data_IF_464318269371
#
_entry.id   IF_464318269371
#
_cell.length_a   1.000
_cell.length_b   1.000
_cell.length_c   1.000
_cell.angle_alpha   90.00
_cell.angle_beta   90.00
_cell.angle_gamma   90.00
#
_symmetry.space_group_name_H-M   'P 1'
#
loop_
_entity.id
_entity.type
_entity.pdbx_description
1 polymer ?
#
# COMPACT_ATOMS: atom_id res chain seq x y z
N UNK A 1 -10.21 24.31 -3.86
CA UNK A 1 -10.35 23.37 -4.33
C UNK A 1 -8.80 22.36 -3.53
N UNK A 2 -9.57 21.67 -3.00
CA UNK A 2 -8.23 20.48 -2.20
C UNK A 2 -8.40 19.15 -3.09
N UNK A 3 -6.91 19.06 -3.27
CA UNK A 3 -6.69 17.96 -4.20
C UNK A 3 -6.57 16.63 -3.74
N UNK A 4 -5.96 16.51 -2.27
CA UNK A 4 -5.63 15.44 -1.63
C UNK A 4 -6.75 14.92 -0.41
N UNK A 5 -7.27 13.70 -0.77
CA UNK A 5 -8.00 13.42 -0.31
C UNK A 5 -7.69 12.64 1.22
N UNK A 6 -8.17 11.56 1.44
CA UNK A 6 -7.60 10.73 2.92
C UNK A 6 -6.42 9.83 2.77
N UNK A 7 -5.96 10.05 1.38
CA UNK A 7 -5.14 8.87 1.31
C UNK A 7 -4.50 9.31 -0.16
N UNK A 8 -3.96 10.12 -0.34
CA UNK A 8 -3.18 11.28 -1.09
C UNK A 8 -4.48 12.11 -2.29
N UNK A 9 -3.31 12.01 -3.35
CA UNK A 9 -4.19 12.18 -4.09
C UNK A 9 -5.23 11.45 -5.48
N UNK A 10 -6.53 11.18 -5.56
CA UNK A 10 -7.21 10.16 -6.68
C UNK A 10 -7.98 10.99 -7.34
N UNK A 11 -7.78 10.84 -9.32
CA UNK A 11 -9.05 10.52 -9.38
C UNK A 11 -9.37 9.83 -10.89
N UNK A 12 -9.82 9.55 -12.12
CA UNK A 12 -9.51 9.31 -12.92
C UNK A 12 -8.19 9.17 -13.72
N UNK A 13 -7.72 8.60 -14.07
CA UNK A 13 -6.45 8.66 -14.95
C UNK A 13 -5.75 9.45 -16.02
N UNK A 14 -7.33 9.53 -16.74
CA UNK A 14 -7.17 10.82 -18.22
C UNK A 14 -7.34 11.82 -17.59
N UNK A 15 -7.81 12.13 -15.88
CA UNK A 15 -8.37 13.31 -15.79
C UNK A 15 -7.18 13.83 -14.87
N UNK A 16 -6.15 13.21 -14.39
CA UNK A 16 -4.85 13.38 -13.65
C UNK A 16 -3.81 13.71 -14.65
N UNK A 17 -3.80 12.98 -15.65
CA UNK A 17 -2.57 13.11 -16.93
C UNK A 17 -3.15 14.36 -17.56
N UNK A 18 -4.41 14.79 -18.15
CA UNK A 18 -4.70 16.18 -18.84
C UNK A 18 -4.91 17.30 -18.25
N UNK A 19 -4.54 17.63 -17.09
CA UNK A 19 -4.36 18.51 -16.18
C UNK A 19 -3.39 18.64 -15.43
N UNK A 20 -2.36 17.62 -16.18
CA UNK A 20 -0.56 17.66 -15.41
C UNK A 20 -0.36 17.58 -13.53
N UNK A 21 -1.10 17.12 -13.10
CA UNK A 21 -1.54 16.72 -11.52
C UNK A 21 -0.02 15.93 -11.45
N UNK A 22 0.79 14.83 -11.76
CA UNK A 22 1.52 14.53 -11.65
C UNK A 22 3.02 15.46 -11.90
N UNK A 23 2.84 16.28 -12.66
CA UNK A 23 3.78 17.11 -13.49
C UNK A 23 4.06 18.65 -12.08
N UNK A 24 2.90 19.36 -11.85
CA UNK A 24 2.59 20.01 -11.46
C UNK A 24 2.99 19.70 -9.50
N UNK A 25 2.79 18.24 -9.13
CA UNK A 25 3.30 17.86 -7.83
C UNK A 25 4.95 17.69 -7.71
N UNK A 26 5.07 17.02 -9.12
CA UNK A 26 6.80 17.38 -9.01
C UNK A 26 7.34 18.77 -9.02
N UNK A 27 6.71 19.57 -9.79
CA UNK A 27 7.68 20.59 -9.79
C UNK A 27 6.71 21.46 -7.84
N UNK A 28 6.04 21.19 -7.33
CA UNK A 28 6.31 21.52 -6.17
C UNK A 28 7.15 20.77 -4.88
N UNK A 29 7.42 19.55 -4.90
CA UNK A 29 8.42 18.88 -4.45
C UNK A 29 9.75 19.36 -4.81
N UNK A 30 10.05 19.07 -6.08
CA UNK A 30 10.92 20.28 -6.71
C UNK A 30 11.57 21.21 -5.64
N UNK A 31 10.97 21.94 -5.48
CA UNK A 31 11.19 23.30 -4.29
C UNK A 31 11.74 22.50 -3.46
N UNK A 32 11.24 21.94 -2.47
CA UNK A 32 12.04 21.59 -1.45
C UNK A 32 13.25 20.42 -1.90
N UNK A 33 13.26 20.08 -2.51
CA UNK A 33 14.67 19.60 -2.59
C UNK A 33 14.96 18.27 -2.18
N UNK A 34 16.18 17.38 -2.20
CA UNK A 34 16.71 16.38 -1.35
C UNK A 34 16.31 15.17 -2.44
N UNK A 35 16.05 14.09 -1.85
CA UNK A 35 16.13 12.84 -2.55
C UNK A 35 15.03 12.18 -2.82
N UNK A 36 14.31 12.12 -3.46
CA UNK A 36 12.51 11.72 -3.57
C UNK A 36 12.98 10.09 -4.60
N UNK A 37 11.77 9.17 -4.32
CA UNK A 37 12.02 8.18 -4.80
C UNK A 37 10.55 8.27 -4.82
N UNK A 38 10.88 7.57 -6.58
CA UNK A 38 9.09 7.08 -7.22
C UNK A 38 9.04 5.95 -7.80
N UNK A 39 8.21 5.46 -7.36
CA UNK A 39 7.62 3.89 -7.75
C UNK A 39 6.06 3.91 -8.30
N UNK A 40 5.74 3.02 -9.03
CA UNK A 40 4.51 3.23 -9.67
C UNK A 40 3.88 1.50 -9.05
N UNK A 41 2.29 1.17 -9.23
CA UNK A 41 1.71 0.35 -9.07
C UNK A 41 1.26 -0.66 -11.05
N UNK A 42 0.77 -1.36 -11.35
CA UNK A 42 0.50 -2.01 -12.52
C UNK A 42 -0.81 -1.21 -13.65
N UNK A 43 -1.21 0.07 -13.15
CA UNK A 43 -2.48 0.09 -13.83
C UNK A 43 -1.46 0.87 -15.51
N UNK A 44 -2.17 1.12 -16.25
CA UNK A 44 -1.31 1.40 -17.90
C UNK A 44 -1.22 2.90 -17.54
N UNK A 45 -1.94 3.80 -17.13
CA UNK A 45 -1.39 4.94 -16.78
C UNK A 45 -0.70 5.28 -16.09
N UNK A 46 0.04 4.57 -14.81
CA UNK A 46 1.13 4.84 -13.84
C UNK A 46 2.44 5.29 -14.71
N UNK A 47 2.70 4.54 -16.20
CA UNK A 47 4.03 5.23 -16.51
C UNK A 47 4.26 6.40 -16.84
N UNK A 48 3.12 6.78 -17.85
CA UNK A 48 3.10 8.49 -18.04
C UNK A 48 2.75 9.46 -17.00
N UNK A 49 2.14 8.93 -15.33
CA UNK A 49 2.42 9.71 -14.51
C UNK A 49 3.58 9.97 -14.21
N UNK A 50 4.42 8.59 -13.98
CA UNK A 50 5.58 8.70 -13.42
C UNK A 50 6.40 9.59 -14.06
N UNK A 51 6.45 9.47 -15.61
CA UNK A 51 7.13 10.25 -16.58
C UNK A 51 6.72 12.02 -15.93
N UNK A 52 5.77 12.57 -16.42
CA UNK A 52 4.90 13.68 -15.65
C UNK A 52 5.37 14.19 -14.43
N UNK A 53 5.73 13.26 -13.28
CA UNK A 53 5.90 13.57 -12.17
C UNK A 53 7.78 13.70 -12.21
N UNK A 54 8.53 12.67 -12.60
CA UNK A 54 9.72 13.05 -12.56
C UNK A 54 10.02 14.48 -13.86
N UNK A 55 9.23 14.37 -14.21
CA UNK A 55 9.40 15.78 -15.65
C UNK A 55 9.44 17.20 -14.43
N UNK A 56 8.47 17.04 -13.72
CA UNK A 56 8.08 18.18 -12.46
C UNK A 56 9.40 18.11 -11.57
N UNK A 57 10.22 17.02 -10.92
CA UNK A 57 10.65 16.62 -10.10
C UNK A 57 12.11 17.61 -10.95
N UNK A 58 12.51 17.70 -12.11
CA UNK A 58 13.78 17.95 -12.46
C UNK A 58 14.04 19.49 -12.89
N UNK A 59 12.77 20.42 -12.34
CA UNK A 59 12.71 21.66 -12.36
C UNK A 59 13.34 22.33 -11.51
N UNK A 60 14.10 21.43 -10.60
CA UNK A 60 14.52 21.50 -8.95
C UNK A 60 16.23 20.94 -8.94
N UNK A 61 16.29 20.93 -7.78
CA UNK A 61 17.94 20.49 -7.35
C UNK A 61 17.59 18.94 -6.54
N UNK A 62 17.22 18.31 -7.31
CA UNK A 62 16.51 17.22 -6.37
C UNK A 62 17.24 15.98 -6.97
N UNK A 63 17.72 14.38 -6.19
CA UNK A 63 18.31 13.30 -6.57
C UNK A 63 16.65 12.43 -7.04
N UNK A 64 16.61 12.23 -8.00
CA UNK A 64 15.27 11.93 -8.40
C UNK A 64 15.87 10.07 -8.30
N UNK A 65 15.07 9.28 -7.97
CA UNK A 65 15.53 7.48 -8.05
C UNK A 65 14.46 6.99 -8.23
N UNK A 66 13.96 6.45 -8.87
CA UNK A 66 13.02 5.25 -9.72
C UNK A 66 13.47 3.95 -9.57
N UNK A 67 12.19 3.59 -8.97
CA UNK A 67 12.05 1.93 -9.03
C UNK A 67 11.25 1.27 -9.66
N UNK A 68 10.56 1.46 -10.73
CA UNK A 68 9.28 1.33 -11.77
C UNK A 68 8.51 0.33 -11.05
N UNK A 69 7.77 -0.56 -11.24
CA UNK A 69 6.66 -0.83 -10.45
C UNK A 69 7.16 -1.62 -9.40
N UNK A 70 6.39 -1.13 -8.05
CA UNK A 70 6.83 -1.85 -6.57
C UNK A 70 5.46 -1.75 -5.83
N UNK A 71 5.19 -2.41 -4.56
CA UNK A 71 3.84 -2.52 -4.05
C UNK A 71 4.81 -0.85 -3.00
N UNK A 72 3.32 -0.47 -2.36
CA UNK A 72 3.52 0.85 -1.81
C UNK A 72 3.99 0.21 -0.36
N UNK A 73 4.27 -0.59 0.00
CA UNK A 73 4.90 -1.10 1.91
C UNK A 73 6.17 -0.91 1.19
N UNK A 74 6.88 -1.52 0.15
CA UNK A 74 8.36 -1.69 -0.33
C UNK A 74 8.88 -0.74 -0.86
N UNK A 75 8.02 0.43 -1.62
CA UNK A 75 8.39 1.67 -1.23
C UNK A 75 8.83 2.46 -0.26
N UNK A 76 7.94 2.46 1.06
CA UNK A 76 8.28 3.01 2.15
C UNK A 76 9.61 2.87 2.68
N UNK A 77 9.69 1.07 2.95
CA UNK A 77 10.12 0.63 3.15
C UNK A 77 12.03 1.15 2.60
N UNK A 78 11.96 0.79 1.12
CA UNK A 78 13.16 1.47 0.04
C UNK A 78 13.58 3.59 0.62
N UNK A 79 12.55 3.80 1.00
CA UNK A 79 12.67 5.12 1.19
C UNK A 79 13.23 5.51 2.83
N UNK A 80 12.66 4.61 3.88
CA UNK A 80 13.64 4.56 4.88
C UNK A 80 14.91 3.72 4.96
N UNK A 81 15.49 2.76 4.46
CA UNK A 81 17.13 2.52 4.50
C UNK A 81 17.58 3.45 3.63
N UNK A 82 17.00 4.12 2.40
CA UNK A 82 17.59 5.27 1.47
C UNK A 82 17.60 6.42 2.39
N UNK A 83 17.49 6.69 3.35
CA UNK A 83 16.72 7.64 3.91
C UNK A 83 16.38 9.05 3.09
N UNK A 84 15.25 8.69 2.04
CA UNK A 84 14.67 9.55 1.44
C UNK A 84 14.22 10.70 1.75
N UNK A 85 13.80 11.78 1.59
CA UNK A 85 13.30 13.16 2.04
C UNK A 85 11.71 12.67 1.65
N UNK A 86 11.78 12.42 0.61
CA UNK A 86 10.09 12.48 -0.13
C UNK A 86 10.34 11.20 -0.86
N UNK A 87 9.03 10.33 -0.75
CA UNK A 87 8.53 9.20 -2.10
C UNK A 87 7.73 9.27 -2.19
N UNK A 88 6.83 9.15 -3.23
CA UNK A 88 5.62 9.34 -4.34
C UNK A 88 5.47 7.76 -4.57
N UNK A 89 4.39 7.58 -4.31
CA UNK A 89 3.64 6.02 -4.57
C UNK A 89 2.62 6.60 -5.60
N UNK A 90 2.60 6.18 -7.21
CA UNK A 90 1.28 5.85 -7.95
C UNK A 90 0.66 5.12 -8.07
N UNK A 91 -0.47 5.33 -7.48
CA UNK A 91 -1.17 4.14 -7.66
C UNK A 91 -2.75 5.18 -6.92
N UNK A 92 -3.95 3.84 -7.07
CA UNK A 92 -5.00 4.08 -6.24
C UNK A 92 -5.32 2.90 -6.03
N UNK A 93 -4.64 2.09 -5.19
CA UNK A 93 -4.60 1.17 -4.29
C UNK A 93 -5.75 0.10 -4.74
N UNK A 94 -6.88 -0.17 -4.11
CA UNK A 94 -8.19 -1.27 -4.47
C UNK A 94 -9.36 -0.51 -5.71
N UNK A 95 -9.05 0.66 -6.18
CA UNK A 95 -10.01 1.10 -6.92
C UNK A 95 -9.91 0.47 -8.73
N UNK A 96 -11.01 0.44 -8.90
CA UNK A 96 -10.66 0.05 -10.82
C UNK A 96 -9.69 0.43 -11.66
N UNK A 97 -9.53 -0.38 -12.12
CA UNK A 97 -8.39 0.14 -13.38
C UNK A 97 -8.14 1.53 -14.14
N UNK A 98 -9.68 2.03 -14.47
CA UNK A 98 -9.57 3.69 -14.66
C UNK A 98 -9.39 5.19 -13.97
N UNK A 99 -9.22 4.34 -12.75
CA UNK A 99 -8.48 5.31 -11.67
C UNK A 99 -7.20 5.19 -11.43
N UNK A 100 -6.44 6.08 -11.04
CA UNK A 100 -5.07 6.35 -10.29
C UNK A 100 -4.92 7.72 -9.53
N UNK A 101 -3.65 7.27 -9.01
CA UNK A 101 -3.50 8.83 -8.18
C UNK A 101 -1.71 9.21 -7.73
N UNK A 102 -1.73 9.63 -6.32
CA UNK A 102 -0.35 9.89 -6.16
C UNK A 102 -0.60 10.07 -4.21
N UNK A 103 0.26 9.19 -3.89
CA UNK A 103 0.31 8.88 -2.57
C UNK A 103 1.56 9.42 -2.17
N UNK A 104 2.26 10.55 -0.95
CA UNK A 104 3.63 11.17 -0.97
C UNK A 104 3.43 10.69 0.00
N UNK A 105 4.89 10.14 0.77
CA UNK A 105 5.38 9.82 1.93
C UNK A 105 6.33 10.99 2.38
N UNK A 106 7.09 10.95 3.37
CA UNK A 106 7.72 11.88 3.60
C UNK A 106 9.05 11.45 4.55
N UNK A 107 9.83 11.92 5.20
CA UNK A 107 11.15 11.46 5.65
C UNK A 107 11.20 10.01 5.89
N UNK A 108 12.36 9.46 5.30
CA UNK A 108 12.34 8.14 5.54
C UNK A 108 11.04 7.13 5.41
N UNK A 109 10.40 7.28 4.35
CA UNK A 109 8.88 6.14 4.30
C UNK A 109 7.75 6.40 4.94
N UNK A 110 7.60 7.40 5.89
CA UNK A 110 6.48 7.71 6.45
C UNK A 110 5.33 8.31 6.23
N UNK A 111 4.11 8.36 6.66
CA UNK A 111 3.18 9.02 5.81
C UNK A 111 3.66 10.87 6.30
N UNK A 112 2.89 11.58 5.31
CA UNK A 112 2.78 12.93 5.76
C UNK A 112 2.06 13.42 7.18
N UNK A 113 2.36 14.10 8.07
CA UNK A 113 1.76 14.85 9.13
C UNK A 113 0.20 15.80 8.03
N UNK A 114 -1.25 16.06 8.95
CA UNK A 114 -1.66 16.24 8.22
C UNK A 114 -1.44 18.01 7.92
N UNK A 115 -0.28 18.46 9.05
CA UNK A 115 0.34 19.92 8.43
C UNK A 115 0.84 20.00 7.11
N UNK A 116 1.74 18.99 6.77
CA UNK A 116 2.27 19.00 5.59
C UNK A 116 1.53 18.21 4.35
N UNK A 117 0.85 17.79 4.51
CA UNK A 117 -0.48 17.26 3.62
C UNK A 117 -0.93 18.67 3.10
N UNK A 118 -1.85 19.37 4.14
CA UNK A 118 -2.20 20.59 3.90
C UNK A 118 -1.51 21.82 2.91
N UNK A 119 0.30 21.80 3.67
CA UNK A 119 0.96 22.54 2.96
C UNK A 119 1.02 22.31 1.43
N UNK A 120 1.26 20.81 1.30
CA UNK A 120 1.46 20.48 0.10
C UNK A 120 0.49 21.00 -0.94
N UNK A 121 -0.80 20.54 -0.59
CA UNK A 121 -2.20 21.08 -1.34
C UNK A 121 -2.26 22.28 -1.67
N UNK A 122 -2.35 23.35 -0.62
CA UNK A 122 -2.30 24.64 -0.80
C UNK A 122 -0.57 25.13 -2.07
N UNK A 123 0.10 24.42 -1.59
CA UNK A 123 1.05 25.22 -2.74
C UNK A 123 0.75 23.93 -4.24
N UNK A 124 0.41 23.42 -4.36
CA UNK A 124 -0.02 22.53 -5.67
C UNK A 124 -0.96 23.35 -6.30
N UNK A 125 -2.22 23.41 -5.52
CA UNK A 125 -3.25 24.30 -5.69
C UNK A 125 -2.85 25.64 -6.74
N UNK A 126 -1.74 26.26 -5.84
CA UNK A 126 -1.18 27.64 -6.24
C UNK A 126 -0.50 27.59 -7.84
N UNK A 127 0.23 26.40 -7.66
CA UNK A 127 0.94 26.11 -8.58
C UNK A 127 0.17 25.74 -10.03
N UNK A 128 -0.83 25.30 -9.90
CA UNK A 128 -1.82 24.44 -10.75
C UNK A 128 -2.69 25.97 -11.24
N UNK A 129 -2.83 27.05 -10.41
CA UNK A 129 -3.52 28.31 -11.12
C UNK A 129 -2.59 29.40 -10.64
N UNK A 130 -1.45 29.25 -11.10
CA UNK A 130 -0.37 30.28 -11.59
C UNK A 130 -0.50 30.56 -12.99
N UNK A 131 -0.07 31.86 -13.53
CA UNK A 131 -0.44 32.03 -15.03
C UNK A 131 0.76 31.59 -15.99
N UNK A 132 2.26 31.18 -15.29
CA UNK A 132 2.91 30.11 -15.85
C UNK A 132 2.49 29.00 -15.70
N UNK A 133 1.22 28.21 -15.89
CA UNK A 133 1.24 27.13 -15.69
C UNK A 133 1.77 26.12 -16.97
N UNK A 134 2.13 25.00 -17.13
CA UNK A 134 2.72 24.36 -17.93
C UNK A 134 1.71 24.16 -18.84
N UNK A 135 2.51 24.46 -20.58
CA UNK A 135 1.88 24.11 -21.92
C UNK A 135 2.19 22.88 -21.49
N UNK A 136 1.00 21.89 -22.48
CA UNK A 136 1.58 20.46 -22.48
C UNK A 136 2.64 20.13 -23.85
N UNK A 137 3.61 19.56 -23.05
CA UNK A 137 4.41 18.94 -24.13
C UNK A 137 3.52 17.42 -24.57
N UNK A 138 3.37 18.10 -25.99
CA UNK A 138 3.16 16.40 -26.03
C UNK A 138 4.33 15.41 -26.69
N UNK A 139 4.17 14.45 -26.31
CA UNK A 139 4.86 13.56 -26.34
C UNK A 139 4.45 12.98 -27.36
N UNK A 140 5.34 12.41 -28.84
CA UNK A 140 4.40 11.94 -30.24
C UNK A 140 4.37 10.54 -29.95
N UNK A 141 2.69 9.78 -30.35
CA UNK A 141 2.23 8.80 -30.05
C UNK A 141 3.00 7.87 -30.68
N UNK A 142 4.07 7.76 -31.56
CA UNK A 142 4.95 6.95 -32.03
C UNK A 142 5.78 5.59 -31.26
N UNK A 143 5.36 5.62 -30.42
CA UNK A 143 6.04 4.27 -29.82
C UNK A 143 5.36 3.42 -28.41
N UNK A 144 3.70 3.42 -28.55
CA UNK A 144 3.10 2.55 -27.75
C UNK A 144 2.80 1.38 -27.97
N UNK A 145 3.31 0.60 -28.83
CA UNK A 145 3.17 -0.69 -28.99
C UNK A 145 3.69 -1.71 -28.65
N UNK A 146 3.44 -2.22 -27.64
CA UNK A 146 3.73 -3.74 -26.93
C UNK A 146 4.91 -3.63 -26.51
N UNK A 147 5.59 -2.57 -25.52
CA UNK A 147 6.85 -3.39 -25.25
C UNK A 147 6.69 -3.76 -23.68
N UNK A 148 7.96 -4.96 -23.25
CA UNK A 148 8.02 -5.53 -22.08
C UNK A 148 8.29 -4.87 -20.84
N UNK A 149 8.10 -5.20 -19.86
CA UNK A 149 8.59 -4.38 -18.28
C UNK A 149 10.33 -3.94 -18.27
N UNK A 150 10.61 -4.97 -18.98
CA UNK A 150 12.26 -4.87 -19.24
C UNK A 150 12.76 -3.96 -20.03
N UNK A 151 11.74 -3.55 -21.24
CA UNK A 151 11.99 -2.90 -22.88
C UNK A 151 11.30 -1.68 -22.06
N UNK A 152 10.50 -1.62 -21.50
CA UNK A 152 9.89 -0.43 -21.21
C UNK A 152 10.60 0.75 -19.53
N UNK A 153 11.29 -0.38 -19.19
CA UNK A 153 12.32 0.42 -18.36
C UNK A 153 13.69 0.49 -19.14
N UNK A 154 13.92 -0.01 -20.10
CA UNK A 154 15.36 0.48 -20.83
C UNK A 154 14.62 1.56 -21.79
N UNK A 155 13.82 1.78 -22.38
CA UNK A 155 13.69 3.20 -22.82
C UNK A 155 13.33 4.14 -21.94
N UNK A 156 12.45 3.85 -21.24
CA UNK A 156 13.11 5.05 -19.64
C UNK A 156 13.90 5.44 -19.15
N UNK A 157 15.02 4.32 -18.79
CA UNK A 157 16.62 4.61 -18.47
C UNK A 157 17.34 5.41 -19.56
N UNK A 158 17.32 5.28 -21.08
CA UNK A 158 17.82 5.95 -22.27
C UNK A 158 17.46 7.19 -21.75
N UNK A 159 16.18 7.45 -21.98
CA UNK A 159 15.76 8.75 -22.30
C UNK A 159 15.94 9.37 -21.00
N UNK A 160 16.12 8.99 -19.90
CA UNK A 160 16.29 9.33 -18.57
C UNK A 160 17.69 9.40 -17.73
N UNK A 161 18.62 8.49 -18.34
CA UNK A 161 20.21 8.15 -18.30
C UNK A 161 20.90 9.57 -18.78
N UNK A 162 20.57 10.47 -19.68
CA UNK A 162 21.16 11.57 -20.36
C UNK A 162 21.37 12.46 -19.29
N UNK A 163 20.15 12.33 -17.79
CA UNK A 163 20.37 13.58 -16.83
C UNK A 163 20.50 12.74 -15.58
N UNK A 164 21.81 13.29 -15.37
CA UNK A 164 22.84 12.60 -13.80
C UNK A 164 22.27 12.56 -12.82
N UNK A 165 20.62 13.68 -12.61
CA UNK A 165 19.89 13.46 -11.51
C UNK A 165 19.21 12.51 -11.17
N UNK A 166 18.83 11.46 -12.63
CA UNK A 166 17.65 10.64 -12.19
C UNK A 166 18.73 8.75 -12.41
N UNK A 167 18.52 8.37 -11.01
CA UNK A 167 18.94 7.16 -11.12
C UNK A 167 17.69 6.20 -10.92
N UNK A 168 18.36 4.85 -11.59
CA UNK A 168 16.98 3.81 -11.62
C UNK A 168 17.43 2.83 -10.76
N UNK A 169 16.74 2.33 -9.75
CA UNK A 169 17.26 1.45 -8.55
C UNK A 169 16.80 0.34 -8.85
N UNK A 170 17.50 -0.72 -9.34
CA UNK A 170 17.49 -2.04 -9.55
C UNK A 170 17.35 -2.91 -8.55
N UNK A 171 16.21 -4.09 -8.34
CA UNK A 171 16.28 -5.08 -7.45
C UNK A 171 16.04 -4.31 -6.11
N UNK A 172 15.13 -3.15 -6.02
CA UNK A 172 14.19 -2.67 -5.37
C UNK A 172 13.19 -3.71 -4.55
N UNK A 173 12.74 -4.78 -5.73
CA UNK A 173 12.31 -6.05 -4.88
C UNK A 173 12.52 -7.18 -4.36
N UNK A 174 13.83 -7.27 -4.76
CA UNK A 174 14.37 -8.42 -3.88
C UNK A 174 15.13 -7.44 -2.63
N UNK A 175 15.31 -6.40 -2.84
CA UNK A 175 15.61 -6.05 -1.03
C UNK A 175 14.23 -6.00 -0.13
N UNK A 176 13.22 -5.64 -0.95
CA UNK A 176 12.29 -5.56 -0.10
C UNK A 176 11.76 -7.17 0.44
N UNK A 177 11.60 -8.14 -1.10
CA UNK A 177 11.71 -9.29 0.00
C UNK A 177 12.75 -9.99 0.68
N UNK A 178 13.82 -9.69 0.28
CA UNK A 178 14.98 -10.18 1.42
C UNK A 178 14.85 -9.92 2.99
N UNK A 179 14.38 -8.02 3.30
CA UNK A 179 13.83 -8.06 4.60
C UNK A 179 12.65 -8.14 4.86
N UNK A 180 11.50 -8.74 4.57
CA UNK A 180 10.22 -9.42 4.74
C UNK A 180 10.44 -10.58 5.33
N UNK A 181 10.99 -11.87 4.55
CA UNK A 181 11.53 -12.84 4.99
C UNK A 181 12.43 -13.19 5.95
N UNK A 182 13.36 -11.94 6.42
CA UNK A 182 14.52 -12.15 7.59
C UNK A 182 13.55 -11.34 8.77
N UNK A 183 12.18 -11.53 8.64
CA UNK A 183 11.40 -11.37 9.75
C UNK A 183 10.17 -12.60 10.25
N UNK A 184 10.48 -13.30 9.49
CA UNK A 184 9.57 -14.49 9.74
C UNK A 184 10.19 -15.72 9.54
N UNK A 185 9.78 -17.02 10.60
CA UNK A 185 10.31 -18.24 10.72
C UNK A 185 9.69 -18.97 9.13
N UNK A 186 10.70 -20.18 8.70
CA UNK A 186 9.58 -21.01 7.71
C UNK A 186 8.34 -21.41 8.17
N UNK A 187 7.34 -21.66 7.62
CA UNK A 187 6.01 -22.24 7.31
C UNK A 187 5.92 -23.39 6.69
N UNK A 188 7.12 -24.63 6.70
CA UNK A 188 7.26 -26.14 6.07
C UNK A 188 5.64 -26.61 6.28
N UNK A 189 5.17 -26.79 4.51
CA UNK A 189 4.38 -27.80 4.76
C UNK A 189 2.56 -26.68 4.81
N UNK A 190 2.51 -25.50 5.50
CA UNK A 190 1.25 -24.82 5.65
C UNK A 190 0.77 -24.59 3.90
N UNK A 191 -0.51 -24.76 3.56
CA UNK A 191 -1.01 -24.65 2.27
C UNK A 191 -1.71 -23.45 2.52
N UNK A 192 -1.52 -22.48 1.47
CA UNK A 192 -1.48 -20.95 1.21
C UNK A 192 -2.30 -21.27 -0.26
N UNK A 193 -3.10 -20.35 -0.31
CA UNK A 193 -4.26 -19.74 -1.18
C UNK A 193 -3.92 -18.53 -1.44
N UNK A 194 -3.44 -17.99 -2.78
CA UNK A 194 -3.42 -16.26 -3.10
C UNK A 194 -3.95 -15.55 -4.02
N UNK A 195 -4.96 -14.61 -3.99
CA UNK A 195 -5.52 -14.21 -4.59
C UNK A 195 -4.56 -12.75 -4.79
N UNK A 196 -3.58 -12.36 -5.89
CA UNK A 196 -2.87 -11.42 -5.99
C UNK A 196 -3.12 -10.21 -7.08
N UNK A 197 -4.83 -10.10 -7.13
CA UNK A 197 -5.33 -9.10 -7.93
C UNK A 197 -4.74 -8.25 -8.67
N UNK A 198 -4.08 -8.88 -9.33
CA UNK A 198 -3.22 -8.55 -11.21
C UNK A 198 -2.12 -7.66 -10.45
N UNK A 199 -2.13 -7.51 -9.16
CA UNK A 199 -1.58 -6.23 -8.94
C UNK A 199 0.31 -5.77 -8.71
N UNK A 200 0.65 -5.47 -7.79
CA UNK A 200 1.57 -5.53 -7.47
C UNK A 200 2.76 -6.62 -6.64
N UNK A 201 1.47 -7.52 -6.16
CA UNK A 201 2.20 -8.68 -5.35
C UNK A 201 2.28 -9.43 -6.26
N UNK A 202 1.31 -9.75 -7.35
CA UNK A 202 1.33 -10.79 -8.67
C UNK A 202 2.82 -11.83 -7.91
N UNK A 203 3.85 -11.33 -8.54
CA UNK A 203 5.04 -12.07 -8.55
C UNK A 203 5.94 -12.50 -7.24
N UNK A 204 5.53 -11.27 -6.17
CA UNK A 204 6.27 -11.24 -4.70
C UNK A 204 5.63 -12.19 -3.60
N UNK A 205 4.70 -11.79 -3.83
CA UNK A 205 3.97 -13.11 -2.56
C UNK A 205 3.96 -14.23 -3.10
N UNK A 206 4.10 -15.17 -4.11
CA UNK A 206 3.38 -16.39 -3.85
C UNK A 206 5.65 -17.21 -3.97
N UNK A 207 6.38 -15.89 -4.33
CA UNK A 207 7.68 -16.24 -4.28
C UNK A 207 8.06 -16.15 -2.46
N UNK A 208 7.35 -15.09 -1.92
CA UNK A 208 7.70 -15.22 -0.28
C UNK A 208 7.06 -16.23 0.66
N UNK A 209 6.10 -16.80 0.08
CA UNK A 209 5.93 -18.39 0.69
C UNK A 209 6.44 -19.31 0.29
N UNK A 210 6.20 -18.93 -0.72
CA UNK A 210 6.96 -20.30 -1.51
C UNK A 210 8.75 -20.77 -0.76
N UNK A 211 9.72 -19.60 -0.59
CA UNK A 211 11.01 -19.03 -0.29
C UNK A 211 10.80 -19.45 1.39
N UNK A 212 9.87 -19.23 2.02
CA UNK A 212 9.51 -19.40 3.50
C UNK A 212 9.07 -20.78 3.82
N UNK A 213 8.79 -22.05 2.97
CA UNK A 213 8.39 -23.28 2.78
C UNK A 213 7.04 -23.34 2.78
N UNK A 214 6.59 -22.66 2.60
CA UNK A 214 4.50 -22.57 2.17
C UNK A 214 4.74 -23.66 1.36
N UNK A 215 3.30 -24.56 0.90
CA UNK A 215 3.24 -24.97 -0.46
C UNK A 215 1.79 -24.08 -0.91
N UNK A 216 1.72 -23.05 -1.59
CA UNK A 216 1.38 -21.99 -2.53
C UNK A 216 0.39 -22.36 -3.87
N UNK A 217 -0.99 -22.44 -3.66
CA UNK A 217 -1.46 -21.93 -4.90
C UNK A 217 -2.30 -20.69 -5.23
N UNK A 218 -1.75 -20.11 -6.76
CA UNK A 218 -1.90 -18.34 -6.81
C UNK A 218 -2.99 -18.18 -7.97
N UNK A 219 -4.02 -17.02 -7.61
CA UNK A 219 -4.60 -17.03 -9.03
C UNK A 219 -4.23 -15.59 -8.99
N UNK A 220 -4.75 -15.15 -10.25
CA UNK A 220 -4.34 -13.54 -10.33
C UNK A 220 -3.23 -12.92 -10.14
N UNK A 221 -2.55 -14.11 -10.74
CA UNK A 221 -0.19 -13.56 -10.07
C UNK A 221 0.03 -13.50 -10.98
N UNK A 222 -0.50 -12.68 -11.81
CA UNK A 222 0.94 -12.09 -13.10
C UNK A 222 -0.13 -10.47 -12.92
N UNK A 223 0.83 -9.68 -13.40
CA UNK A 223 0.45 -7.89 -13.29
C UNK A 223 -0.16 -7.44 -14.80
N UNK A 224 -1.23 -7.27 -14.20
CA UNK A 224 -1.95 -6.64 -15.72
C UNK A 224 -2.86 -5.05 -15.11
N UNK A 225 -2.03 -4.38 -15.52
CA UNK A 225 -3.13 -3.11 -15.49
C UNK A 225 -4.68 -2.77 -15.63
N UNK A 226 -5.10 -3.86 -17.02
CA UNK A 226 -6.66 -3.77 -17.05
C UNK A 226 -7.37 -4.30 -16.45
N UNK A 227 -6.73 -4.90 -15.43
CA UNK A 227 -7.20 -6.45 -14.83
C UNK A 227 -7.28 -6.25 -13.51
N UNK A 228 -6.17 -4.95 -12.58
CA UNK A 228 -5.78 -4.77 -11.37
C UNK A 228 -7.30 -4.57 -10.67
N UNK A 229 -7.79 -5.26 -9.49
CA UNK A 229 -8.60 -5.41 -8.51
C UNK A 229 -9.64 -5.51 -9.41
N UNK A 230 -10.33 -5.79 -10.74
CA UNK A 230 -11.61 -6.91 -11.37
C UNK A 230 -11.85 -8.29 -11.13
N UNK A 231 -12.64 -8.05 -10.42
CA UNK A 231 -13.45 -9.18 -9.82
C UNK A 231 -12.48 -9.84 -9.01
N UNK A 232 -11.55 -9.33 -8.73
CA UNK A 232 -10.32 -10.33 -8.16
C UNK A 232 -10.17 -9.45 -6.68
N UNK A 233 -9.20 -9.73 -5.54
CA UNK A 233 -8.58 -9.77 -4.50
C UNK A 233 -9.15 -8.67 -3.24
N UNK A 234 -8.94 -8.04 -2.32
CA UNK A 234 -9.33 -7.78 -1.13
C UNK A 234 -10.79 -7.47 -1.14
N UNK A 235 -11.19 -6.36 -2.52
CA UNK A 235 -12.55 -6.13 -2.48
C UNK A 235 -13.88 -6.85 -3.05
N UNK A 236 -12.86 -8.56 -3.59
CA UNK A 236 -13.82 -9.20 -4.18
C UNK A 236 -13.67 -11.13 -3.24
N UNK A 237 -13.25 -10.61 -1.99
CA UNK A 237 -12.80 -11.90 -0.93
C UNK A 237 -13.87 -12.81 -0.89
N UNK A 238 -15.21 -12.28 -1.25
CA UNK A 238 -16.49 -13.62 -1.17
C UNK A 238 -15.98 -14.30 -2.20
N UNK A 239 -16.04 -14.33 -3.36
CA UNK A 239 -15.84 -15.22 -4.37
C UNK A 239 -14.55 -16.08 -4.43
N UNK A 240 -13.10 -15.29 -4.27
CA UNK A 240 -12.34 -16.05 -3.40
C UNK A 240 -12.22 -17.30 -2.03
N UNK A 241 -13.00 -16.76 -1.11
CA UNK A 241 -13.10 -17.53 -0.18
C UNK A 241 -14.05 -18.91 -0.37
N UNK A 242 -15.08 -18.92 -1.43
CA UNK A 242 -15.56 -20.05 -1.99
C UNK A 242 -14.34 -21.26 -2.63
N UNK A 243 -13.49 -20.28 -3.31
CA UNK A 243 -12.46 -21.55 -3.67
C UNK A 243 -11.32 -21.96 -2.54
N UNK A 244 -10.86 -21.09 -1.26
CA UNK A 244 -10.17 -21.63 -0.23
C UNK A 244 -10.60 -22.91 0.30
N UNK A 245 -9.62 -24.03 0.42
CA UNK A 245 -10.06 -25.69 0.97
C UNK A 245 -9.87 -25.28 2.26
N UNK A 246 -10.26 -26.43 2.88
CA UNK A 246 -10.81 -26.24 4.21
C UNK A 246 -9.25 -26.78 5.27
N UNK A 247 -8.05 -27.48 4.70
CA UNK A 247 -6.92 -26.91 5.15
C UNK A 247 -5.89 -25.97 4.34
N UNK A 248 -6.07 -25.19 3.54
CA UNK A 248 -5.64 -24.11 2.97
C UNK A 248 -6.22 -22.94 3.95
N UNK A 249 -5.02 -21.96 4.27
CA UNK A 249 -5.27 -20.64 4.15
C UNK A 249 -5.24 -19.68 3.42
N UNK A 250 -6.21 -18.79 2.72
CA UNK A 250 -6.27 -17.94 1.92
C UNK A 250 -6.17 -16.19 2.20
N UNK A 251 -5.34 -15.71 1.34
CA UNK A 251 -5.32 -14.08 1.20
C UNK A 251 -5.44 -13.75 0.05
N UNK A 252 -6.24 -12.41 0.23
CA UNK A 252 -6.46 -11.80 -0.97
C UNK A 252 -6.04 -10.48 -0.96
N UNK A 253 -5.22 -9.85 -1.30
CA UNK A 253 -4.53 -8.44 -1.76
C UNK A 253 -5.19 -7.70 -2.26
N UNK A 254 -4.86 -6.00 -2.18
CA UNK A 254 -5.41 -5.30 -3.16
C UNK A 254 -4.04 -4.94 -4.57
N UNK A 255 -4.41 -3.76 -5.28
CA UNK A 255 -3.50 -3.41 -6.40
C UNK A 255 -2.22 -3.30 -5.95
N UNK A 256 -1.93 -2.58 -4.89
CA UNK A 256 -0.58 -1.93 -4.71
C UNK A 256 -0.27 -2.82 -3.32
N UNK A 257 -0.81 -3.83 -2.76
CA UNK A 257 -0.48 -4.61 -1.80
C UNK A 257 -0.20 -3.87 -0.14
N UNK A 258 -1.05 -2.40 0.02
CA UNK A 258 -1.06 -1.85 1.23
C UNK A 258 -2.01 -2.58 2.03
N UNK A 259 -2.82 -3.52 1.70
CA UNK A 259 -4.32 -4.38 2.30
C UNK A 259 -4.27 -5.72 1.72
N UNK A 260 -4.79 -6.59 3.26
CA UNK A 260 -4.85 -7.91 2.76
C UNK A 260 -6.29 -8.47 3.32
N UNK A 261 -6.79 -8.68 3.16
CA UNK A 261 -7.80 -10.33 4.01
C UNK A 261 -7.55 -11.37 3.90
N UNK A 262 -7.88 -12.11 4.86
CA UNK A 262 -7.69 -13.65 5.13
C UNK A 262 -8.64 -14.40 4.89
N UNK A 263 -8.82 -15.44 4.21
CA UNK A 263 -9.88 -16.64 4.39
C UNK A 263 -9.65 -17.66 5.43
N UNK A 264 -9.89 -18.71 6.48
CA UNK A 264 -9.88 -19.21 7.25
C UNK A 264 -10.87 -20.62 7.41
N UNK A 265 -11.28 -21.64 6.90
CA UNK A 265 -12.19 -22.64 7.00
C UNK A 265 -13.52 -21.71 6.66
N UNK A 266 -13.10 -21.39 5.36
CA UNK A 266 -14.20 -20.89 4.48
C UNK A 266 -14.76 -19.35 4.95
N UNK A 267 -14.27 -19.00 6.18
CA UNK A 267 -14.73 -17.60 6.63
C UNK A 267 -13.74 -16.27 6.25
N UNK A 268 -14.10 -15.17 6.02
CA UNK A 268 -13.55 -14.11 5.72
C UNK A 268 -13.08 -13.70 7.29
N UNK A 269 -11.81 -13.15 7.07
CA UNK A 269 -10.99 -12.75 8.41
C UNK A 269 -10.47 -11.01 7.75
N UNK A 270 -11.59 -10.13 8.03
CA UNK A 270 -11.14 -8.82 7.80
C UNK A 270 -10.62 -7.99 8.56
N UNK A 271 -10.52 -6.53 8.73
CA UNK A 271 -8.74 -6.11 9.39
C UNK A 271 -9.19 -6.27 11.19
N UNK A 272 -10.73 -6.33 11.24
CA UNK A 272 -10.63 -6.53 12.89
C UNK A 272 -10.42 -8.09 13.47
N UNK A 273 -11.01 -8.86 12.49
CA UNK A 273 -10.18 -10.05 12.58
C UNK A 273 -8.73 -10.37 12.53
N UNK A 274 -8.59 -10.12 12.02
CA UNK A 274 -7.00 -9.74 11.68
C UNK A 274 -6.36 -8.93 12.96
N UNK A 275 -6.59 -8.13 13.05
CA UNK A 275 -6.33 -7.24 14.50
C UNK A 275 -6.65 -7.76 16.01
N UNK A 276 -7.53 -8.67 16.07
CA UNK A 276 -7.50 -9.62 17.59
C UNK A 276 -6.35 -10.83 17.24
N UNK A 277 -6.12 -10.73 16.12
CA UNK A 277 -5.30 -12.26 15.98
C UNK A 277 -4.11 -11.96 16.19
N UNK A 278 -3.61 -11.02 15.54
CA UNK A 278 -2.14 -9.86 16.07
C UNK A 278 -2.03 -9.80 17.54
N UNK A 279 -3.16 -9.46 17.66
CA UNK A 279 -2.80 -8.80 19.17
C UNK A 279 -2.75 -10.34 19.89
N UNK A 280 -3.25 -11.29 20.04
CA UNK A 280 -2.61 -12.25 21.23
C UNK A 280 -1.48 -12.97 20.42
N UNK A 281 -0.88 -12.56 19.32
CA UNK A 281 0.70 -13.10 19.12
C UNK A 281 1.76 -11.56 19.72
N UNK A 282 1.19 -10.65 19.47
CA UNK A 282 1.62 -9.53 20.38
C UNK A 282 1.76 -9.09 21.93
N UNK A 283 0.63 -9.68 22.53
CA UNK A 283 0.73 -10.05 23.94
C UNK A 283 1.54 -11.40 24.30
N UNK A 284 1.24 -12.25 23.36
CA UNK A 284 2.33 -13.16 23.73
C UNK A 284 4.19 -13.07 23.79
N UNK A 285 4.35 -12.26 22.47
CA UNK A 285 5.74 -11.26 22.71
C UNK A 285 6.01 -10.27 23.63
N UNK A 286 5.04 -9.95 24.40
CA UNK A 286 5.14 -9.17 25.19
C UNK A 286 5.17 -7.32 24.52
N UNK A 287 4.74 -7.55 23.37
CA UNK A 287 4.93 -6.26 22.60
C UNK A 287 4.07 -5.61 22.84
N UNK A 288 2.46 -5.62 23.58
CA UNK A 288 1.54 -4.87 23.45
C UNK A 288 1.66 -4.18 25.18
N UNK A 289 3.11 -3.49 25.35
CA UNK A 289 3.44 -2.98 26.65
C UNK A 289 2.34 -2.04 27.18
N UNK A 290 1.67 -1.32 26.02
CA UNK A 290 0.93 -0.55 26.54
C UNK A 290 -0.62 -0.77 26.50
N UNK A 291 -0.75 -2.15 26.44
CA UNK A 291 -1.99 -2.81 26.11
C UNK A 291 -2.89 -1.82 25.64
N UNK A 292 -3.11 -1.32 23.99
CA UNK A 292 -3.79 -0.66 23.45
C UNK A 292 -3.61 -1.21 21.39
N UNK A 293 -4.65 -1.42 20.97
CA UNK A 293 -4.49 -1.87 20.11
C UNK A 293 -5.16 -0.64 19.01
N UNK A 294 -5.14 0.13 17.62
CA UNK A 294 -5.94 0.86 17.46
C UNK A 294 -6.51 0.73 16.25
N UNK A 295 -7.86 0.92 16.11
CA UNK A 295 -8.69 0.73 15.26
C UNK A 295 -9.28 1.90 14.74
N UNK A 296 -10.40 2.21 13.81
CA UNK A 296 -11.18 3.07 13.46
C UNK A 296 -12.51 3.37 13.62
N UNK A 297 -13.59 4.47 13.84
CA UNK A 297 -14.89 4.65 14.20
C UNK A 297 -15.71 3.32 13.50
N UNK A 298 -15.17 2.76 12.63
CA UNK A 298 -16.14 1.57 11.59
C UNK A 298 -15.66 -0.17 12.23
N UNK A 299 -14.38 0.03 13.01
CA UNK A 299 -14.42 -1.10 13.65
C UNK A 299 -15.17 -1.85 14.42
N UNK A 300 -16.07 -2.83 14.49
CA UNK A 300 -16.43 -3.77 14.53
C UNK A 300 -17.24 -3.82 16.79
N UNK A 301 -17.80 -3.34 17.20
CA UNK A 301 -17.88 -3.57 18.75
C UNK A 301 -17.08 -4.51 19.64
N UNK A 302 -17.77 -6.05 18.79
CA UNK A 302 -17.49 -7.17 19.17
C UNK A 302 -15.35 -6.98 19.61
N UNK A 303 -14.74 -5.90 18.30
CA UNK A 303 -13.01 -6.13 18.65
C UNK A 303 -13.11 -5.94 19.96
N UNK A 304 -13.37 -4.80 20.22
CA UNK A 304 -12.74 -4.17 21.70
C UNK A 304 -13.72 -4.95 22.89
N UNK A 305 -14.23 -5.31 22.97
CA UNK A 305 -15.00 -6.90 23.96
C UNK A 305 -13.68 -7.81 23.86
N UNK A 306 -13.49 -8.38 22.98
CA UNK A 306 -12.46 -9.26 22.81
C UNK A 306 -11.18 -9.25 23.24
N UNK A 307 -10.95 -7.48 22.74
CA UNK A 307 -9.59 -7.11 23.44
C UNK A 307 -9.42 -6.54 24.91
N UNK A 308 -10.78 -6.15 25.55
CA UNK A 308 -10.91 -5.59 26.95
C UNK A 308 -10.75 -7.39 27.69
N UNK A 309 -11.38 -8.39 27.00
CA UNK A 309 -11.39 -9.58 28.00
C UNK A 309 -9.51 -9.99 28.58
N UNK A 310 -8.91 -9.95 27.47
CA UNK A 310 -7.47 -9.83 27.83
C UNK A 310 -6.69 -8.82 28.19
N UNK A 311 -7.40 -7.95 28.93
CA UNK A 311 -7.24 -6.26 29.25
C UNK A 311 -6.15 -5.63 28.43
N UNK A 312 -6.59 -5.47 27.18
CA UNK A 312 -6.13 -4.59 26.21
C UNK A 312 -7.30 -3.77 25.72
N UNK A 313 -7.06 -2.34 25.58
CA UNK A 313 -7.89 -1.30 25.00
C UNK A 313 -8.05 -1.14 23.46
N UNK A 314 -9.40 -0.53 22.78
CA UNK A 314 -9.35 -0.80 21.90
C UNK A 314 -9.45 1.10 21.96
N UNK A 315 -8.54 1.82 21.19
CA UNK A 315 -8.56 2.99 20.82
C UNK A 315 -9.06 3.38 19.19
N UNK A 316 -10.22 4.33 19.26
CA UNK A 316 -10.63 4.68 18.01
C UNK A 316 -10.55 6.13 17.63
N UNK A 317 -10.09 6.16 16.16
CA UNK A 317 -10.08 7.50 15.27
C UNK A 317 -10.79 7.17 14.57
N UNK A 318 -10.97 8.22 13.47
CA UNK A 318 -11.28 9.00 11.99
C UNK A 318 -10.81 7.34 11.44
N UNK A 319 -11.39 7.48 10.04
CA UNK A 319 -11.23 6.80 9.14
C UNK A 319 -10.43 7.44 8.11
N UNK A 320 -9.01 6.43 8.10
CA UNK A 320 -8.15 6.37 7.41
C UNK A 320 -7.36 6.19 7.85
N UNK A 321 -5.97 5.79 7.03
CA UNK A 321 -5.06 5.26 7.84
C UNK A 321 -3.44 6.35 8.57
N UNK A 322 -3.72 7.37 7.58
CA UNK A 322 -3.04 8.15 8.86
C UNK A 322 -3.40 8.72 10.26
N UNK A 323 -4.94 8.83 10.45
CA UNK A 323 -5.19 8.63 11.87
C UNK A 323 -5.22 7.38 12.68
N UNK A 324 -5.02 6.54 12.04
CA UNK A 324 -4.36 5.17 12.68
C UNK A 324 -3.33 5.31 13.32
N UNK A 325 -1.97 5.44 11.98
CA UNK A 325 -1.02 6.03 12.20
C UNK A 325 -0.75 7.24 13.58
N UNK A 326 -0.66 8.37 13.50
CA UNK A 326 -0.80 9.22 14.28
C UNK A 326 -1.42 8.51 15.37
N UNK A 327 -2.32 8.01 15.80
CA UNK A 327 -2.74 7.26 17.51
C UNK A 327 -1.72 6.20 17.96
N UNK A 328 -1.13 5.63 16.72
CA UNK A 328 0.01 5.02 16.94
C UNK A 328 0.90 5.25 17.89
N UNK A 329 1.64 6.09 16.97
CA UNK A 329 2.59 6.95 17.29
C UNK A 329 2.35 7.71 18.44
N UNK A 330 1.39 8.79 18.73
CA UNK A 330 1.09 9.33 20.39
C UNK A 330 0.49 8.64 21.09
N UNK A 331 0.65 7.52 21.20
CA UNK A 331 -0.34 6.00 22.08
C UNK A 331 1.59 5.20 22.54
N UNK A 332 1.95 5.71 21.71
CA UNK A 332 3.13 4.38 21.31
C UNK A 332 2.96 3.12 21.48
N UNK A 333 2.24 3.03 20.57
CA UNK A 333 1.44 1.84 20.42
C UNK A 333 2.27 0.71 19.09
N UNK A 334 1.98 -0.30 18.94
CA UNK A 334 2.37 -1.32 17.53
C UNK A 334 1.78 -1.61 16.93
N UNK A 335 0.40 -1.58 17.07
CA UNK A 335 -0.42 -2.48 16.51
C UNK A 335 -2.09 -1.71 15.68
N UNK A 336 -2.36 -1.37 15.01
CA UNK A 336 -3.62 -0.67 14.70
C UNK A 336 -3.34 -1.15 12.99
N UNK A 337 -4.66 -0.88 12.45
CA UNK A 337 -5.77 -0.40 10.92
C UNK A 337 -7.34 -0.61 11.21
N UNK A 338 -7.31 -0.95 10.05
CA UNK A 338 -9.01 -0.85 9.56
C UNK A 338 -9.39 -1.95 9.19
N UNK A 339 -10.75 -2.38 9.32
CA UNK A 339 -11.55 -3.22 8.78
C UNK A 339 -11.31 -3.52 7.36
N UNK A 340 -10.93 -2.51 6.69
CA UNK A 340 -10.46 -2.78 5.19
C UNK A 340 -9.19 -3.81 4.66
N UNK A 341 -8.85 -4.31 5.54
CA UNK A 341 -7.22 -5.09 6.27
C UNK A 341 -5.98 -4.52 5.72
N UNK A 342 -6.38 -2.80 5.61
CA UNK A 342 -5.07 -1.84 6.02
C UNK A 342 -4.38 -1.95 7.88
N UNK A 343 -3.52 -3.07 7.52
CA UNK A 343 -2.62 -3.40 9.14
C UNK A 343 -1.74 -2.72 9.59
N UNK A 344 -0.97 -1.80 10.17
CA UNK A 344 -0.07 -1.36 10.85
C UNK A 344 0.65 -2.08 12.11
N UNK A 345 1.65 -2.49 11.66
CA UNK A 345 3.03 -2.97 12.67
C UNK A 345 4.05 -2.23 12.44
N UNK A 346 4.07 -0.92 13.75
CA UNK A 346 4.81 -0.69 13.83
C UNK A 346 6.46 -0.35 14.07
N UNK A 347 6.83 -1.83 14.77
CA UNK A 347 7.64 -2.71 14.60
C UNK A 347 8.07 -3.58 13.35
N UNK A 348 7.53 -3.78 12.36
CA UNK A 348 7.48 -3.94 11.04
C UNK A 348 7.78 -3.48 9.79
N UNK A 349 7.05 -2.08 10.08
CA UNK A 349 6.96 -0.96 8.64
C UNK A 349 6.54 0.35 8.86
N UNK A 350 6.48 0.98 8.22
CA UNK A 350 6.17 2.58 8.43
C UNK A 350 4.65 2.66 8.18
N UNK A 351 3.97 1.89 7.34
CA UNK A 351 2.56 1.92 6.79
C UNK A 351 2.33 0.44 6.79
N UNK A 352 1.19 0.27 5.97
CA UNK A 352 -0.08 -0.80 6.15
C UNK A 352 1.01 -2.11 5.31
N UNK A 353 0.72 -3.24 5.55
CA UNK A 353 1.91 -4.14 4.45
C UNK A 353 1.04 -5.37 4.18
N UNK A 354 0.20 -5.86 3.17
CA UNK A 354 -0.58 -6.91 2.91
C UNK A 354 0.28 -7.84 3.10
N UNK A 355 1.63 -8.20 2.25
CA UNK A 355 2.42 -9.19 3.18
C UNK A 355 2.79 -9.46 4.27
N UNK A 356 3.60 -8.70 4.89
CA UNK A 356 4.09 -8.59 6.34
C UNK A 356 2.41 -9.18 6.88
N UNK A 357 1.42 -8.37 6.92
CA UNK A 357 0.32 -8.86 7.86
C UNK A 357 0.07 -10.35 7.27
N UNK A 358 -0.01 -10.84 6.24
CA UNK A 358 -0.36 -11.91 5.89
C UNK A 358 0.73 -13.39 6.68
N UNK A 359 2.16 -13.18 6.61
CA UNK A 359 3.21 -14.03 7.30
C UNK A 359 2.74 -14.03 8.67
N UNK A 360 2.77 -12.26 9.20
CA UNK A 360 2.29 -12.34 11.03
C UNK A 360 1.09 -13.12 11.06
N UNK A 361 0.20 -13.51 10.13
CA UNK A 361 -0.83 -14.28 10.73
C UNK A 361 -0.69 -15.70 10.24
N UNK A 362 -0.24 -16.08 9.39
CA UNK A 362 0.78 -17.77 9.56
C UNK A 362 1.77 -17.55 11.08
N UNK A 363 2.44 -16.89 11.77
CA UNK A 363 2.90 -16.86 12.54
C UNK A 363 2.17 -16.97 13.79
N UNK A 364 0.72 -16.36 13.54
CA UNK A 364 -0.05 -16.57 15.30
C UNK A 364 -0.50 -18.07 15.13
N UNK A 365 -0.72 -19.05 14.06
CA UNK A 365 -1.19 -20.42 13.94
C UNK A 365 -0.56 -21.24 13.69
N UNK A 366 0.80 -20.57 13.90
CA UNK A 366 2.25 -21.31 13.97
C UNK A 366 2.27 -21.38 15.42
N UNK A 367 2.31 -20.36 15.87
CA UNK A 367 2.46 -20.19 17.95
C UNK A 367 0.93 -20.88 18.53
N UNK A 368 -0.03 -20.57 18.19
CA UNK A 368 -1.51 -20.97 19.01
C UNK A 368 -1.44 -21.93 18.34
N UNK A 369 -1.48 -22.48 17.36
CA UNK A 369 -2.30 -23.90 16.68
C UNK A 369 -3.69 -23.73 15.57
N UNK A 370 -4.36 -22.47 16.01
CA UNK A 370 -4.88 -21.87 15.32
C UNK A 370 -5.20 -20.26 15.47
N UNK A 371 -6.00 -19.99 14.32
CA UNK A 371 -6.27 -17.80 14.47
C UNK A 371 -7.82 -17.89 15.37
N UNK A 372 -7.63 -17.31 15.85
CA UNK A 372 -9.06 -16.79 17.12
C UNK A 372 -10.61 -16.82 16.19
N UNK A 373 -11.52 -17.53 16.45
CA UNK A 373 -12.65 -17.41 16.09
C UNK A 373 -13.54 -15.87 16.32
N UNK A 374 -13.27 -15.01 15.35
CA UNK A 374 -14.31 -13.79 15.18
C UNK A 374 -15.63 -13.86 14.64
N UNK A 375 -16.76 -13.55 15.60
CA UNK A 375 -17.89 -13.08 15.04
C UNK A 375 -18.24 -11.59 14.95
N UNK A 376 -18.25 -11.14 13.89
CA UNK A 376 -18.64 -9.68 14.61
C UNK A 376 -20.13 -9.91 14.61
N UNK A 377 -20.50 -8.43 15.27
CA UNK A 377 -22.05 -8.16 15.89
C UNK A 377 -22.17 -7.43 14.65
N UNK A 378 -23.82 -7.78 14.01
CA UNK A 378 -24.16 -6.63 12.72
C UNK A 378 -24.28 -5.32 12.93
N UNK A 379 -24.17 -5.17 12.24
CA UNK A 379 -23.45 -3.54 11.92
C UNK A 379 -24.88 -2.82 10.68
N UNK A 380 -25.24 -1.70 11.20
CA UNK A 380 -26.55 -0.76 10.32
C UNK A 380 -25.69 -0.22 9.66
N UNK A 381 -25.50 -0.07 8.58
CA UNK A 381 -25.31 1.37 7.46
C UNK A 381 -26.00 1.88 7.17
N UNK A 382 -26.24 3.24 7.68
CA UNK A 382 -27.42 4.16 7.32
C UNK A 382 -26.74 5.21 6.30
N UNK A 383 -27.14 5.29 5.35
CA UNK A 383 -26.78 5.80 4.44
C UNK A 383 -27.60 7.62 4.52
N UNK A 384 -27.01 8.42 4.90
CA UNK A 384 -27.72 9.93 4.79
C UNK A 384 -27.30 10.88 3.90
N UNK A 385 -28.35 10.60 3.04
CA UNK A 385 -28.71 11.45 1.70
C UNK A 385 -28.43 13.15 2.37
N UNK A 386 -27.53 13.84 2.48
CA UNK A 386 -27.21 15.07 2.34
C UNK A 386 -27.65 15.86 1.43
N UNK A 387 -29.20 16.40 0.84
CA UNK A 387 -29.55 16.81 0.03
C UNK A 387 -29.33 18.45 -0.14
#
# INVERSE_FOLDING_TARGET
MHYFGTDGIRNKADWLLKNEIPYALGKVLAKRGGKIIVARDVREHSLDMEKQLCQGLMEGATQIWVTGVLPTPALAYIAQIEKADYAVMITASHNAPEFNGLKVFGKCGKKLSESDETALDNELFLTMNSPSAPQPVFIDEACADALTDEELNSELSVSLAENHRIRIVDGAEFLYLKHVKSMFPRFDGMKIRLDCAYGCFATLAPKAFLELGAIVCAEHNVRDGKKVNVDCGSTHVADFAARVQKDEIGFAFDGDGDRVLAVVDGKVYDGDAMLLALSTLYRLQGKLKKRFVVGTILTNTKLGRELAYHNTALIRTDVGDKHVLDALEKQGCLLGGEKSGHIVMLDKGTTGDGLVTALSLLEVKRTVGSLPKFIPYPMLEFGILIR
#
